data_IF_737905993700
#
_entry.id   IF_737905993700
#
_cell.length_a   1.000
_cell.length_b   1.000
_cell.length_c   1.000
_cell.angle_alpha   90.00
_cell.angle_beta   90.00
_cell.angle_gamma   90.00
#
_symmetry.space_group_name_H-M   'P 1'
#
loop_
_entity.id
_entity.type
_entity.pdbx_description
1 polymer ?
#
# COMPACT_ATOMS: atom_id res chain seq x y z
N UNK A 1 -18.68 -13.27 6.01
CA UNK A 1 -17.99 -13.14 7.89
C UNK A 1 -16.57 -13.80 8.04
N UNK A 2 -16.92 -15.02 8.02
CA UNK A 2 -15.52 -16.02 7.72
C UNK A 2 -15.03 -15.70 6.57
N UNK A 3 -15.49 -15.90 5.35
CA UNK A 3 -14.65 -15.38 4.23
C UNK A 3 -14.45 -14.09 3.74
N UNK A 4 -14.78 -12.87 4.48
CA UNK A 4 -14.41 -11.79 4.47
C UNK A 4 -12.92 -11.41 5.28
N UNK A 5 -13.19 -11.56 6.45
CA UNK A 5 -12.03 -11.62 7.19
C UNK A 5 -11.25 -12.48 6.79
N UNK A 6 -10.41 -13.64 6.58
CA UNK A 6 -9.96 -14.28 5.69
C UNK A 6 -9.40 -13.46 4.52
N UNK A 7 -10.08 -13.14 3.90
CA UNK A 7 -9.32 -12.00 2.83
C UNK A 7 -8.75 -10.72 3.10
N UNK A 8 -9.67 -9.91 4.42
CA UNK A 8 -8.71 -9.25 4.67
C UNK A 8 -6.89 -9.28 5.45
N UNK A 9 -6.84 -10.58 6.23
CA UNK A 9 -6.01 -11.07 7.28
C UNK A 9 -5.13 -11.17 6.49
N UNK A 10 -5.31 -12.12 5.04
CA UNK A 10 -4.12 -12.47 3.77
C UNK A 10 -3.91 -11.30 3.36
N UNK A 11 -4.49 -10.61 2.75
CA UNK A 11 -4.51 -9.01 1.33
C UNK A 11 -3.98 -8.31 2.15
N UNK A 12 -4.31 -7.75 2.90
CA UNK A 12 -3.50 -6.55 3.81
C UNK A 12 -2.47 -6.84 3.87
N UNK A 13 -1.68 -7.69 4.38
CA UNK A 13 -0.16 -7.71 4.69
C UNK A 13 0.64 -8.06 3.44
N UNK A 14 0.37 -8.59 2.38
CA UNK A 14 0.74 -9.32 0.96
C UNK A 14 0.26 -7.64 0.48
N UNK A 15 -0.38 -6.93 0.42
CA UNK A 15 -0.54 -5.89 -0.07
C UNK A 15 0.54 -4.41 0.46
N UNK A 16 0.02 -4.42 1.80
CA UNK A 16 1.46 -4.03 2.32
C UNK A 16 2.97 -4.31 2.02
N UNK A 17 2.95 -5.05 1.75
CA UNK A 17 4.64 -5.68 1.02
C UNK A 17 4.56 -5.09 -0.48
N UNK A 18 3.50 -5.41 -0.69
CA UNK A 18 3.75 -5.28 -2.57
C UNK A 18 3.93 -3.88 -2.96
N UNK A 19 2.95 -2.76 -1.81
CA UNK A 19 3.42 -1.66 -2.59
C UNK A 19 4.51 -0.90 -1.45
N UNK A 20 4.59 -1.35 -0.44
CA UNK A 20 6.33 -1.00 0.05
C UNK A 20 7.30 -1.12 -0.98
N UNK A 21 7.29 -2.57 -1.55
CA UNK A 21 8.54 -2.54 -2.57
C UNK A 21 8.27 -1.74 -3.76
N UNK A 22 7.16 -1.10 -4.09
CA UNK A 22 6.99 -0.23 -5.24
C UNK A 22 7.86 1.14 -4.64
N UNK A 23 7.44 1.44 -3.84
CA UNK A 23 7.70 3.19 -3.18
C UNK A 23 9.15 2.83 -2.60
N UNK A 24 9.54 1.84 -2.29
CA UNK A 24 11.08 1.67 -1.73
C UNK A 24 11.88 1.85 -2.97
N UNK A 25 11.15 0.68 -4.03
CA UNK A 25 12.21 0.85 -5.20
C UNK A 25 12.06 2.32 -6.07
N UNK A 26 11.28 2.65 -6.35
CA UNK A 26 11.54 4.62 -6.96
C UNK A 26 12.26 5.27 -5.97
N UNK A 27 12.23 4.95 -4.73
CA UNK A 27 12.89 5.79 -3.90
C UNK A 27 14.09 5.74 -3.81
N UNK A 28 14.33 4.45 -4.38
CA UNK A 28 16.08 3.74 -4.45
C UNK A 28 16.69 4.40 -5.77
N UNK A 29 15.84 4.63 -6.20
CA UNK A 29 16.08 5.12 -8.12
C UNK A 29 16.40 6.56 -8.03
N UNK A 30 15.58 7.19 -7.54
CA UNK A 30 15.97 8.49 -7.16
C UNK A 30 17.03 9.14 -6.36
N UNK A 31 18.20 7.76 -5.58
CA UNK A 31 19.49 8.12 -5.24
C UNK A 31 18.94 8.69 -3.59
N UNK A 32 17.19 8.85 -2.80
CA UNK A 32 16.82 8.96 -1.54
C UNK A 32 18.16 7.97 -0.81
N UNK A 33 18.18 8.58 0.35
CA UNK A 33 19.08 7.71 1.52
C UNK A 33 18.17 6.76 2.40
N UNK A 34 19.01 5.60 3.22
CA UNK A 34 17.98 4.94 4.11
C UNK A 34 16.65 5.36 4.18
N UNK A 35 17.06 6.56 5.21
CA UNK A 35 15.99 7.34 5.86
C UNK A 35 14.37 7.13 5.12
N UNK A 36 15.22 7.87 3.53
CA UNK A 36 14.01 8.68 2.77
C UNK A 36 13.07 7.15 2.01
N UNK A 37 14.27 6.38 2.06
CA UNK A 37 13.82 4.61 1.35
C UNK A 37 12.67 4.45 2.27
N UNK A 38 12.66 4.20 3.70
CA UNK A 38 11.89 3.48 4.60
C UNK A 38 10.98 4.46 4.64
N UNK A 39 11.20 5.69 4.60
CA UNK A 39 9.89 7.14 4.76
C UNK A 39 8.75 6.75 3.81
N UNK A 40 9.56 6.96 2.33
CA UNK A 40 8.52 6.83 1.59
C UNK A 40 7.83 5.37 1.07
N UNK A 41 8.58 4.00 1.10
CA UNK A 41 8.18 2.97 1.16
C UNK A 41 6.97 2.47 2.29
N UNK A 42 7.05 3.37 3.39
CA UNK A 42 6.23 3.19 4.40
C UNK A 42 4.90 4.01 4.43
N UNK A 43 5.07 5.38 3.90
CA UNK A 43 3.91 6.19 3.27
C UNK A 43 3.08 5.22 2.39
N UNK A 44 3.94 4.68 1.48
CA UNK A 44 3.28 4.05 0.24
C UNK A 44 2.59 2.92 0.64
N UNK A 45 2.42 2.20 1.57
CA UNK A 45 2.39 0.86 1.84
C UNK A 45 1.30 1.26 3.20
N UNK A 46 1.27 2.58 3.87
CA UNK A 46 0.00 2.53 4.76
C UNK A 46 -0.78 3.74 4.61
N UNK A 47 -0.57 4.60 3.52
CA UNK A 47 -1.38 5.67 3.45
C UNK A 47 -2.78 5.64 2.98
N UNK A 48 -2.67 4.24 2.23
CA UNK A 48 -4.37 3.84 1.94
C UNK A 48 -5.40 3.21 2.44
N UNK A 49 -4.72 2.66 3.79
CA UNK A 49 -5.10 2.00 4.36
C UNK A 49 -5.65 3.51 5.62
N UNK A 50 -4.74 3.73 6.04
CA UNK A 50 -5.14 5.08 7.22
C UNK A 50 -6.10 5.65 6.59
N UNK A 51 -6.05 6.55 4.86
CA UNK A 51 -7.30 7.10 4.82
C UNK A 51 -8.14 6.51 4.51
N UNK A 52 -8.49 5.05 4.58
CA UNK A 52 -9.75 4.32 3.97
C UNK A 52 -10.26 4.37 5.82
N UNK A 53 -9.47 3.99 6.63
CA UNK A 53 -10.31 4.06 8.56
C UNK A 53 -10.71 5.84 8.31
N UNK A 54 -9.76 6.15 8.33
CA UNK A 54 -10.05 8.04 8.55
C UNK A 54 -11.72 8.51 7.93
N UNK A 55 -11.63 7.93 6.46
CA UNK A 55 -13.05 8.27 5.68
C UNK A 55 -14.30 6.88 6.42
N UNK A 56 -13.87 6.23 7.42
CA UNK A 56 -14.91 5.35 7.35
C UNK A 56 -15.42 5.88 9.01
N UNK A 57 -14.46 6.81 9.46
CA UNK A 57 -14.70 6.94 10.96
C UNK A 57 -13.79 6.15 11.67
N UNK A 58 -13.29 5.28 11.56
CA UNK A 58 -12.56 4.39 12.51
C UNK A 58 -11.28 5.04 13.18
N UNK A 59 -10.91 5.18 14.38
CA UNK A 59 -10.02 6.23 15.03
C UNK A 59 -10.21 5.49 16.46
N UNK A 60 -9.01 4.57 16.53
CA UNK A 60 -7.24 4.48 16.26
C UNK A 60 -7.78 3.77 15.01
N UNK A 61 -6.95 4.13 13.93
CA UNK A 61 -6.53 3.30 12.58
C UNK A 61 -6.01 1.76 13.08
N UNK A 62 -6.84 0.95 12.25
CA UNK A 62 -6.14 -0.12 11.82
C UNK A 62 -5.08 -0.42 12.65
N UNK A 63 -4.16 -0.12 11.30
CA UNK A 63 -2.74 0.18 11.54
C UNK A 63 -1.67 0.78 13.05
N UNK A 64 -2.95 1.10 13.47
CA UNK A 64 -2.14 1.63 15.04
C UNK A 64 -2.50 0.60 16.13
N UNK A 65 -3.27 -0.22 15.81
CA UNK A 65 -4.04 -1.34 16.84
C UNK A 65 -2.98 -2.41 16.40
N UNK A 66 -2.02 -3.01 15.36
CA UNK A 66 -0.96 -4.11 15.07
C UNK A 66 -0.21 -3.21 14.00
N UNK A 67 0.99 -3.28 15.16
CA UNK A 67 2.26 -2.32 14.42
C UNK A 67 3.13 -3.90 13.58
N UNK A 68 2.42 -4.62 13.44
CA UNK A 68 3.04 -6.28 12.42
C UNK A 68 3.20 -5.10 11.13
N UNK A 69 1.90 -4.30 10.91
CA UNK A 69 1.83 -4.07 9.46
C UNK A 69 3.09 -2.99 9.69
N UNK A 70 3.71 -2.08 10.05
CA UNK A 70 4.36 -1.04 9.68
C UNK A 70 5.89 -2.01 9.83
N UNK A 71 5.76 -3.19 10.96
CA UNK A 71 7.20 -3.63 10.29
C UNK A 71 7.36 -4.41 9.36
N UNK A 72 6.73 -5.07 8.71
CA UNK A 72 6.28 -5.59 7.33
C UNK A 72 7.27 -4.38 6.07
N UNK A 73 6.42 -3.06 6.52
CA UNK A 73 6.75 -2.11 5.98
C UNK A 73 8.01 -1.79 5.79
N UNK A 74 8.27 -1.70 6.80
CA UNK A 74 9.85 -1.28 7.25
C UNK A 74 10.84 -2.13 6.62
N UNK A 75 10.51 -3.94 7.38
CA UNK A 75 11.10 -4.86 6.72
C UNK A 75 11.56 -4.83 5.09
N UNK A 76 10.44 -5.04 4.23
CA UNK A 76 10.78 -4.91 2.93
C UNK A 76 11.45 -3.49 3.13
N UNK A 77 11.60 -2.14 3.07
CA UNK A 77 11.68 -1.44 2.47
C UNK A 77 13.50 -1.09 2.83
N UNK A 78 13.98 -2.28 3.82
CA UNK A 78 15.05 -2.42 4.35
C UNK A 78 15.61 -2.99 3.21
N UNK A 79 15.06 -4.74 3.29
CA UNK A 79 14.95 -5.20 2.15
C UNK A 79 15.68 -4.62 0.49
N UNK A 80 14.16 -3.54 0.36
CA UNK A 80 15.03 -3.69 -0.84
C UNK A 80 15.96 -2.29 -1.27
N UNK A 81 15.82 -1.81 -0.14
CA UNK A 81 17.23 -0.97 -0.23
C UNK A 81 18.42 -1.66 -0.51
N UNK A 82 18.78 -2.98 0.21
CA UNK A 82 19.94 -3.33 0.38
C UNK A 82 19.73 -4.07 -1.33
N UNK A 83 19.17 -4.60 -1.94
CA UNK A 83 18.68 -5.61 -2.99
C UNK A 83 19.15 -4.15 -3.96
N UNK A 84 18.63 -2.94 -3.84
CA UNK A 84 19.06 -1.80 -4.84
C UNK A 84 20.29 -1.82 -4.72
N UNK A 85 21.02 -1.50 -3.90
CA UNK A 85 22.70 -0.95 -3.62
C UNK A 85 23.48 -2.55 -4.27
N UNK A 86 23.01 -3.85 -4.38
CA UNK A 86 23.82 -5.18 -4.20
C UNK A 86 23.52 -5.20 -6.17
N UNK A 87 22.27 -4.18 -6.74
CA UNK A 87 21.87 -4.92 -8.27
C UNK A 87 22.58 -3.80 -9.01
N UNK A 88 23.48 -3.99 -10.36
CA UNK A 88 23.53 -2.72 -11.20
C UNK A 88 22.27 -2.68 -11.94
N UNK A 89 22.06 -1.18 -12.39
CA UNK A 89 21.29 -0.60 -12.75
C UNK A 89 20.47 -0.81 -14.03
N UNK A 90 20.80 -1.78 -14.50
CA UNK A 90 20.63 -2.48 -16.02
C UNK A 90 19.09 -3.64 -15.85
N UNK A 91 19.55 -4.21 -14.82
CA UNK A 91 18.18 -5.09 -14.09
C UNK A 91 16.96 -4.26 -13.82
N UNK A 92 17.12 -3.35 -13.17
CA UNK A 92 15.61 -2.38 -12.55
C UNK A 92 14.84 -2.24 -13.44
N UNK A 93 14.62 -2.14 -15.00
CA UNK A 93 13.84 -1.93 -15.77
C UNK A 93 13.10 -3.28 -16.07
N UNK A 94 13.55 -4.51 -15.74
CA UNK A 94 12.64 -5.87 -16.13
C UNK A 94 11.62 -6.08 -14.82
N UNK A 95 12.40 -5.45 -13.60
CA UNK A 95 11.39 -5.51 -12.10
C UNK A 95 10.96 -4.02 -12.16
N UNK A 96 10.90 -2.93 -12.45
CA UNK A 96 10.02 -1.77 -12.84
C UNK A 96 8.71 -2.68 -13.28
N UNK A 97 8.64 -3.13 -14.50
CA UNK A 97 7.35 -4.26 -15.29
C UNK A 97 6.53 -4.66 -14.28
N UNK A 98 7.33 -5.71 -13.57
CA UNK A 98 6.61 -6.90 -12.73
C UNK A 98 6.22 -6.14 -11.82
N UNK A 99 6.69 -5.04 -10.80
CA UNK A 99 6.23 -4.22 -9.96
C UNK A 99 5.01 -3.22 -9.87
N UNK A 100 5.07 -2.65 -11.27
CA UNK A 100 3.82 -1.54 -11.98
C UNK A 100 3.02 -2.60 -12.04
N UNK A 101 2.71 -3.75 -12.58
CA UNK A 101 1.76 -5.13 -12.31
C UNK A 101 1.04 -5.67 -11.20
N UNK A 102 1.96 -5.73 -10.41
CA UNK A 102 1.54 -6.00 -9.41
C UNK A 102 0.72 -4.82 -8.34
N UNK A 103 1.67 -3.80 -8.50
CA UNK A 103 1.20 -2.21 -7.48
C UNK A 103 -0.69 -2.27 -8.36
N UNK A 104 -1.11 -2.28 -9.71
CA UNK A 104 -1.93 -2.73 -10.14
C UNK A 104 -3.12 -3.47 -9.99
N UNK A 105 -2.62 -5.06 -10.24
CA UNK A 105 -2.92 -6.01 -9.38
C UNK A 105 -3.64 -5.76 -8.14
N UNK A 106 -3.01 -4.94 -7.28
CA UNK A 106 -3.05 -4.75 -5.82
C UNK A 106 -4.03 -3.24 -5.44
N UNK A 107 -4.16 -2.33 -6.31
CA UNK A 107 -5.15 -1.46 -5.96
C UNK A 107 -6.76 -2.09 -6.59
N UNK A 108 -6.48 -3.21 -7.48
CA UNK A 108 -7.60 -3.34 -8.03
C UNK A 108 -8.32 -4.00 -6.21
N UNK A 109 -7.55 -4.90 -6.23
CA UNK A 109 -7.94 -5.88 -4.97
C UNK A 109 -8.43 -4.62 -3.42
N UNK A 110 -7.54 -3.60 -3.35
CA UNK A 110 -7.99 -2.66 -2.52
C UNK A 110 -8.99 -2.02 -2.92
N UNK A 111 -9.50 -1.86 -3.87
CA UNK A 111 -11.20 -1.11 -4.81
C UNK A 111 -12.13 -2.22 -4.21
N UNK A 112 -12.30 -3.29 -4.13
CA UNK A 112 -13.40 -4.40 -4.05
C UNK A 112 -13.45 -4.20 -2.42
N UNK A 113 -12.40 -4.46 -1.77
CA UNK A 113 -12.05 -4.43 -0.48
C UNK A 113 -12.84 -3.06 0.37
N UNK A 114 -12.27 -1.93 0.08
CA UNK A 114 -12.78 -0.43 0.42
C UNK A 114 -13.99 -0.95 0.26
N UNK A 115 -14.55 -1.10 -0.87
CA UNK A 115 -16.42 -1.16 -1.02
C UNK A 115 -17.39 -2.10 -0.55
N UNK A 116 -16.41 -3.03 -0.18
CA UNK A 116 -17.13 -3.73 0.60
C UNK A 116 -17.22 -3.73 2.32
N UNK A 117 -15.97 -2.63 2.29
CA UNK A 117 -15.63 -2.22 4.07
C UNK A 117 -16.99 -1.32 4.15
N UNK A 118 -17.10 -0.33 3.13
CA UNK A 118 -18.04 1.06 2.94
C UNK A 118 -19.41 0.04 2.85
N UNK A 119 -19.68 -0.99 2.19
CA UNK A 119 -21.22 -1.54 2.51
C UNK A 119 -21.19 -1.72 4.23
N UNK A 120 -20.50 -2.70 4.85
CA UNK A 120 -20.19 -3.65 5.83
C UNK A 120 -20.76 -2.37 6.98
N UNK A 121 -19.79 -1.09 6.67
CA UNK A 121 -19.89 0.32 7.72
C UNK A 121 -21.56 0.71 7.77
N UNK A 122 -22.02 0.10 6.75
CA UNK A 122 -23.51 0.79 6.90
C UNK A 122 -23.80 1.56 5.75
N UNK A 123 -22.64 2.28 5.13
CA UNK A 123 -22.44 3.42 4.22
C UNK A 123 -23.50 2.68 2.35
N UNK A 124 -24.15 1.67 2.23
CA UNK A 124 -24.38 1.37 1.48
C UNK A 124 -25.43 1.65 0.34
N UNK A 125 -25.97 3.19 1.07
CA UNK A 125 -26.89 4.15 0.49
C UNK A 125 -26.27 5.35 -0.08
N UNK A 126 -25.04 5.46 0.08
CA UNK A 126 -24.15 6.94 -0.41
C UNK A 126 -23.25 6.27 -1.29
N UNK A 127 -23.75 5.79 -2.36
CA UNK A 127 -22.89 5.79 -3.60
C UNK A 127 -21.58 6.97 -3.85
N UNK A 128 -21.68 7.66 -3.76
CA UNK A 128 -20.37 8.69 -3.60
C UNK A 128 -19.32 8.50 -2.56
N UNK A 129 -19.90 7.85 -1.25
CA UNK A 129 -19.41 7.00 -0.77
C UNK A 129 -17.99 6.32 -1.03
N UNK A 130 -19.08 5.12 -1.23
CA UNK A 130 -18.88 3.51 -1.59
C UNK A 130 -17.65 3.77 -3.21
N UNK A 131 -17.81 4.64 -4.10
CA UNK A 131 -17.13 4.74 -5.20
C UNK A 131 -15.97 5.93 -5.07
N UNK A 132 -15.85 6.75 -3.62
CA UNK A 132 -14.79 7.83 -3.70
C UNK A 132 -13.67 6.93 -2.46
N UNK A 133 -14.34 6.25 -1.70
CA UNK A 133 -13.17 5.49 -0.63
C UNK A 133 -11.85 4.70 -1.41
N UNK A 134 -12.47 3.89 -2.41
CA UNK A 134 -11.67 3.06 -3.65
C UNK A 134 -10.16 4.26 -4.43
N UNK A 135 -10.68 5.28 -4.85
CA UNK A 135 -10.15 6.23 -5.38
C UNK A 135 -9.10 6.52 -4.83
N UNK A 136 -8.67 7.04 -3.52
CA UNK A 136 -7.78 7.70 -2.77
C UNK A 136 -6.71 6.66 -2.59
N UNK A 137 -7.00 5.64 -2.87
CA UNK A 137 -5.52 4.83 -2.76
C UNK A 137 -4.77 4.93 -3.69
N UNK A 138 -5.31 4.78 -5.15
CA UNK A 138 -4.37 5.07 -6.20
C UNK A 138 -3.69 6.76 -6.06
N UNK A 139 -4.30 7.73 -5.55
CA UNK A 139 -3.90 8.83 -5.03
C UNK A 139 -2.39 8.77 -4.56
N UNK A 140 -2.41 7.63 -3.08
CA UNK A 140 -1.12 7.62 -2.52
C UNK A 140 -0.38 7.02 -3.15
N UNK A 141 0.09 6.04 -3.77
CA UNK A 141 0.51 5.07 -5.29
C UNK A 141 0.97 5.94 -6.24
N UNK A 142 -0.07 6.73 -7.04
CA UNK A 142 0.81 7.77 -7.94
C UNK A 142 1.38 9.25 -7.49
N UNK A 143 1.38 9.46 -6.23
CA UNK A 143 1.82 10.75 -5.85
C UNK A 143 3.46 10.18 -5.80
N UNK A 144 3.46 9.12 -4.82
CA UNK A 144 4.55 9.06 -4.28
C UNK A 144 5.76 8.20 -5.60
N UNK A 145 5.31 7.61 -6.65
CA UNK A 145 5.37 7.13 -7.98
C UNK A 145 6.51 8.62 -8.69
N UNK A 146 5.53 9.76 -8.57
CA UNK A 146 5.89 11.04 -9.71
C UNK A 146 6.77 11.68 -8.35
N UNK A 147 6.95 12.04 -7.55
CA UNK A 147 7.56 13.14 -6.86
C UNK A 147 8.95 12.83 -6.44
#
# INVERSE_FOLDING_TARGET
MELTSLIFDIAEPVGIFAFAVSGASVAAKRGLDIFGVIFIGLTTALGGGVMRDVLLGYVPPRMFENGTAVCIAVLTSVGVFIYAKYQKAASIARADWVINFLDAVWLAVFSITGVQLATDAGFANNAFLCIFLPSQQALAAEFCATC
#
